data_IF_006810723006
#
_entry.id   IF_006810723006
#
_cell.length_a   1.000
_cell.length_b   1.000
_cell.length_c   1.000
_cell.angle_alpha   90.00
_cell.angle_beta   90.00
_cell.angle_gamma   90.00
#
_symmetry.space_group_name_H-M   'P 1'
#
loop_
_entity.id
_entity.type
_entity.pdbx_description
1 polymer ?
#
# COMPACT_ATOMS: atom_id res chain seq x y z
N UNK A 1 19.95 3.46 16.49
CA UNK A 1 18.91 2.99 15.55
C UNK A 1 18.66 3.93 14.27
N UNK A 2 19.25 3.21 13.27
CA UNK A 2 18.97 3.97 12.07
C UNK A 2 17.16 4.49 11.77
N UNK A 3 16.91 5.90 11.92
CA UNK A 3 15.73 5.77 11.12
C UNK A 3 15.25 5.11 9.86
N UNK A 4 14.43 4.45 9.86
CA UNK A 4 14.06 4.23 8.53
C UNK A 4 12.83 5.16 7.77
N UNK A 5 12.01 5.91 8.69
CA UNK A 5 11.27 6.61 8.14
C UNK A 5 11.71 7.36 6.79
N UNK A 6 11.08 7.56 5.84
CA UNK A 6 11.10 8.03 4.19
C UNK A 6 10.00 8.92 4.35
N UNK A 7 10.31 10.04 4.33
CA UNK A 7 8.86 11.64 4.02
C UNK A 7 7.48 11.46 4.35
N UNK A 8 7.54 10.57 5.97
CA UNK A 8 6.02 10.89 6.73
C UNK A 8 6.32 9.07 6.81
N UNK A 9 6.62 8.08 6.08
CA UNK A 9 6.02 6.44 6.07
C UNK A 9 7.37 5.77 6.78
N UNK A 10 7.07 4.61 7.35
CA UNK A 10 7.57 3.69 8.17
C UNK A 10 8.54 3.44 7.26
N UNK A 11 9.09 3.19 5.82
CA UNK A 11 10.42 3.27 5.28
C UNK A 11 10.06 3.36 3.75
N UNK A 12 11.05 3.10 3.27
CA UNK A 12 11.18 3.67 1.63
C UNK A 12 10.20 2.84 0.39
N UNK A 13 10.54 1.62 1.07
CA UNK A 13 9.58 0.52 0.27
C UNK A 13 8.04 1.15 0.57
N UNK A 14 7.49 1.32 1.48
CA UNK A 14 6.54 1.34 1.65
C UNK A 14 5.92 2.76 1.22
N UNK A 15 6.86 3.83 1.07
CA UNK A 15 6.63 5.56 0.81
C UNK A 15 6.15 5.01 -1.08
N UNK A 16 7.09 4.04 -1.76
CA UNK A 16 7.50 4.18 -3.25
C UNK A 16 6.27 3.37 -3.28
N UNK A 17 5.59 2.27 -2.68
CA UNK A 17 4.73 1.38 -3.49
C UNK A 17 3.16 2.03 -2.92
N UNK A 18 3.24 3.29 -2.32
CA UNK A 18 2.09 4.16 -2.27
C UNK A 18 1.98 4.64 -3.21
N UNK A 19 3.50 5.58 -3.67
CA UNK A 19 2.74 6.55 -4.70
C UNK A 19 2.89 5.84 -6.31
N UNK A 20 3.27 5.03 -6.10
CA UNK A 20 3.37 4.19 -7.78
C UNK A 20 2.06 2.95 -7.43
N UNK A 21 1.23 2.68 -7.00
CA UNK A 21 0.13 1.95 -6.67
C UNK A 21 -1.01 2.22 -6.29
N UNK A 22 -1.00 3.03 -5.25
CA UNK A 22 -2.24 3.40 -4.17
C UNK A 22 -2.49 5.34 -4.46
N UNK A 23 -1.56 5.82 -4.67
CA UNK A 23 -1.82 7.07 -5.15
C UNK A 23 -2.41 7.72 -6.08
N UNK A 24 -3.61 8.54 -5.99
CA UNK A 24 -4.40 8.80 -6.99
C UNK A 24 -5.48 7.72 -7.59
N UNK A 25 -5.37 6.77 -6.89
CA UNK A 25 -6.26 6.02 -7.24
C UNK A 25 -7.67 5.82 -6.75
N UNK A 26 -8.57 5.20 -7.40
CA UNK A 26 -10.16 5.34 -6.66
C UNK A 26 -10.52 3.92 -5.66
N UNK A 27 -11.04 4.77 -4.46
CA UNK A 27 -11.04 3.53 -3.54
C UNK A 27 -12.30 2.18 -4.01
N UNK A 28 -12.73 2.19 -4.68
CA UNK A 28 -13.41 1.33 -5.28
C UNK A 28 -12.38 -0.05 -5.72
N UNK A 29 -13.22 -1.16 -5.14
CA UNK A 29 -12.99 -2.24 -5.15
C UNK A 29 -12.13 -2.69 -3.38
N UNK A 30 -11.82 -1.80 -2.45
CA UNK A 30 -11.77 -2.09 -1.32
C UNK A 30 -12.58 -2.02 -0.06
N UNK A 31 -12.86 -3.02 1.09
CA UNK A 31 -12.85 -3.19 2.03
C UNK A 31 -12.83 -1.70 3.11
N UNK A 32 -13.23 -0.52 3.17
CA UNK A 32 -12.26 0.01 4.16
C UNK A 32 -12.92 -0.14 5.61
N UNK A 33 -13.69 -0.70 5.48
CA UNK A 33 -14.68 -0.91 6.74
C UNK A 33 -13.95 -2.38 7.82
N UNK A 34 -13.28 -2.74 7.23
CA UNK A 34 -12.48 -4.57 7.48
C UNK A 34 -11.25 -3.83 8.53
N UNK A 35 -10.78 -2.63 8.68
CA UNK A 35 -9.44 -2.18 8.97
C UNK A 35 -8.47 -2.28 8.95
N UNK A 36 -7.47 -1.61 9.23
CA UNK A 36 -5.86 -1.56 8.01
C UNK A 36 -5.49 -3.11 8.52
N UNK A 37 -5.25 -3.74 9.26
CA UNK A 37 -4.36 -5.05 9.04
C UNK A 37 -5.01 -5.98 7.84
N UNK A 38 -6.35 -5.66 7.94
CA UNK A 38 -6.98 -6.83 7.13
C UNK A 38 -6.69 -6.06 5.39
N UNK A 39 -7.54 -4.66 5.46
CA UNK A 39 -7.19 -3.78 4.29
C UNK A 39 -5.22 -3.98 3.72
N UNK A 40 -4.71 -4.39 4.26
CA UNK A 40 -2.95 -4.48 4.32
C UNK A 40 -3.35 -5.38 3.48
N UNK A 41 -3.51 -6.52 4.10
CA UNK A 41 -3.15 -7.70 2.84
C UNK A 41 -3.68 -8.14 1.53
N UNK A 42 -5.27 -7.66 1.82
CA UNK A 42 -5.80 -7.06 0.51
C UNK A 42 -4.81 -6.40 -0.52
N UNK A 43 -4.49 -5.44 -0.03
CA UNK A 43 -3.21 -4.47 -1.03
C UNK A 43 -2.15 -4.74 -1.48
N UNK A 44 -1.61 -6.41 -0.36
CA UNK A 44 -0.37 -7.03 -0.80
C UNK A 44 -0.88 -7.49 -1.59
N UNK A 45 -1.62 -8.68 -1.56
CA UNK A 45 -2.50 -9.09 -2.59
C UNK A 45 -2.49 -8.82 -3.67
N UNK A 46 -3.03 -7.55 -4.46
CA UNK A 46 -3.33 -6.39 -5.09
C UNK A 46 -2.49 -6.23 -5.59
N UNK A 47 -1.33 -5.87 -4.75
CA UNK A 47 0.22 -5.81 -5.54
C UNK A 47 0.99 -6.89 -5.77
N UNK A 48 0.75 -7.86 -5.59
CA UNK A 48 1.71 -8.95 -6.03
C UNK A 48 0.87 -9.21 -7.34
N UNK A 49 -0.33 -9.47 -7.50
CA UNK A 49 -1.07 -9.75 -8.61
C UNK A 49 -0.97 -8.66 -9.70
N UNK A 50 -0.82 -7.66 -9.38
CA UNK A 50 -0.51 -6.39 -10.67
C UNK A 50 0.73 -6.50 -10.84
N UNK A 51 1.77 -7.27 -10.34
CA UNK A 51 3.15 -7.49 -10.78
C UNK A 51 3.17 -8.78 -11.56
N UNK A 52 2.45 -9.98 -11.40
CA UNK A 52 2.33 -10.80 -12.05
C UNK A 52 1.58 -10.73 -13.66
N UNK A 53 0.69 -9.73 -13.48
CA UNK A 53 -0.13 -9.31 -14.79
C UNK A 53 0.70 -8.52 -15.29
N UNK A 54 1.30 -7.68 -14.98
CA UNK A 54 1.98 -7.14 -15.82
C UNK A 54 3.94 -7.23 -16.25
N UNK A 55 4.46 -8.51 -15.60
CA UNK A 55 5.55 -9.05 -16.34
C UNK A 55 5.23 -10.34 -16.33
N UNK A 56 6.39 -11.17 -17.61
CA UNK A 56 6.91 -12.19 -17.57
C UNK A 56 7.37 -12.77 -16.44
N UNK A 57 7.71 -14.32 -15.86
CA UNK A 57 8.49 -14.52 -15.22
C UNK A 57 10.10 -14.65 -14.94
N UNK A 58 10.63 -14.42 -14.58
CA UNK A 58 11.81 -14.27 -14.36
C UNK A 58 12.51 -13.27 -13.55
N UNK A 59 13.51 -13.19 -13.58
CA UNK A 59 14.53 -12.03 -12.90
C UNK A 59 14.01 -11.09 -12.33
N UNK A 60 13.28 -10.07 -13.14
CA UNK A 60 12.73 -8.85 -12.88
C UNK A 60 11.20 -8.79 -11.96
N UNK A 61 10.56 -9.59 -12.27
CA UNK A 61 9.59 -10.33 -11.13
C UNK A 61 10.19 -10.48 -9.83
N UNK A 62 10.86 -11.61 -9.89
CA UNK A 62 11.30 -11.85 -8.57
C UNK A 62 12.12 -10.39 -8.24
N UNK A 63 12.35 -9.60 -8.46
CA UNK A 63 12.91 -8.42 -7.77
C UNK A 63 12.01 -7.76 -7.37
N UNK A 64 11.00 -7.65 -7.99
CA UNK A 64 9.67 -6.61 -7.61
C UNK A 64 8.81 -7.39 -6.58
N UNK A 65 8.51 -8.45 -6.67
CA UNK A 65 8.04 -9.23 -5.69
C UNK A 65 9.06 -9.26 -4.56
N UNK A 66 10.27 -9.20 -4.45
CA UNK A 66 11.51 -9.30 -3.30
C UNK A 66 11.60 -7.71 -2.53
N UNK A 67 11.10 -6.75 -3.30
CA UNK A 67 10.94 -5.02 -3.22
C UNK A 67 9.24 -5.36 -2.28
N UNK A 68 8.37 -5.74 -2.29
CA UNK A 68 7.40 -5.82 -1.72
C UNK A 68 6.73 -6.45 -0.41
N UNK A 69 8.43 -6.71 0.00
CA UNK A 69 8.66 -8.22 1.19
C UNK A 69 9.02 -6.88 2.40
N UNK A 70 9.43 -5.43 2.23
CA UNK A 70 9.91 -4.94 2.91
C UNK A 70 8.61 -3.63 3.28
N UNK A 71 7.78 -3.55 2.94
CA UNK A 71 6.36 -2.96 2.44
C UNK A 71 5.71 -3.31 4.02
N UNK A 72 5.53 -1.99 4.41
CA UNK A 72 4.50 -2.16 5.81
C UNK A 72 3.27 -1.86 5.31
N UNK A 73 2.66 -2.87 4.63
CA UNK A 73 0.99 -3.13 3.97
C UNK A 73 -0.26 -2.14 5.52
N UNK A 74 0.17 -2.11 6.45
CA UNK A 74 -0.27 -1.37 7.54
C UNK A 74 -0.72 -0.38 7.29
N UNK A 75 0.61 -0.02 7.21
CA UNK A 75 0.25 1.96 7.56
C UNK A 75 0.17 2.42 6.04
N UNK A 76 0.33 2.00 5.23
CA UNK A 76 -0.78 2.42 3.40
C UNK A 76 -2.00 2.32 4.24
N UNK A 77 -2.30 0.91 4.64
CA UNK A 77 -3.92 0.59 4.99
C UNK A 77 -4.18 1.66 6.00
N UNK A 78 -3.86 2.13 6.74
CA UNK A 78 -4.24 3.33 7.31
C UNK A 78 -4.57 4.65 6.83
N UNK A 79 -3.57 5.11 6.11
CA UNK A 79 -3.48 6.20 5.38
C UNK A 79 -4.80 6.74 4.46
N UNK A 80 -5.15 5.33 3.47
CA UNK A 80 -6.35 5.25 3.03
C UNK A 80 -7.53 5.10 3.58
N UNK A 81 -7.74 4.43 4.86
CA UNK A 81 -8.46 4.46 5.74
C UNK A 81 -9.01 5.91 6.53
N UNK A 82 -7.78 6.40 6.65
CA UNK A 82 -7.98 8.07 7.07
C UNK A 82 -8.55 8.67 5.86
N UNK A 83 -7.79 8.56 4.83
CA UNK A 83 -7.95 9.79 3.27
C UNK A 83 -9.60 9.31 3.33
N UNK A 84 -9.92 8.40 2.98
CA UNK A 84 -11.34 7.90 2.94
C UNK A 84 -12.05 8.34 3.74
N UNK A 85 -12.03 8.68 5.08
CA UNK A 85 -12.71 8.85 6.45
C UNK A 85 -13.17 10.44 5.60
N UNK A 86 -11.80 11.03 5.97
CA UNK A 86 -11.74 12.26 5.65
C UNK A 86 -12.52 13.18 4.60
N UNK A 87 -12.60 12.20 3.24
CA UNK A 87 -13.07 12.69 1.73
C UNK A 87 -14.65 12.29 2.11
N UNK A 88 -15.33 11.08 3.27
CA UNK A 88 -16.62 11.10 2.81
C UNK A 88 -17.34 11.18 4.31
N UNK A 89 -17.02 12.12 5.18
CA UNK A 89 -17.58 11.95 6.82
C UNK A 89 -16.83 13.18 7.01
N UNK A 90 -15.89 13.63 6.32
CA UNK A 90 -15.15 14.89 7.33
C UNK A 90 -14.42 14.74 8.39
N UNK A 91 -13.45 16.04 8.50
CA UNK A 91 -12.62 15.40 9.96
C UNK A 91 -13.46 15.30 10.96
N UNK A 92 -13.05 13.79 11.68
CA UNK A 92 -13.76 13.45 13.20
C UNK A 92 -11.97 13.70 13.64
N UNK A 93 -12.45 15.09 14.89
CA UNK A 93 -11.68 15.00 15.54
C UNK A 93 -11.33 14.45 16.17
#
# INVERSE_FOLDING_TARGET
>A
MNDTSYNGWTNYATWRVNLEIFDGHDPEGFDFDQGAYRLGKDLREYAEQLIEDSSDEGLARDYALAFLREVDWTDIAKHMIDAYAEENYGIVD
#
